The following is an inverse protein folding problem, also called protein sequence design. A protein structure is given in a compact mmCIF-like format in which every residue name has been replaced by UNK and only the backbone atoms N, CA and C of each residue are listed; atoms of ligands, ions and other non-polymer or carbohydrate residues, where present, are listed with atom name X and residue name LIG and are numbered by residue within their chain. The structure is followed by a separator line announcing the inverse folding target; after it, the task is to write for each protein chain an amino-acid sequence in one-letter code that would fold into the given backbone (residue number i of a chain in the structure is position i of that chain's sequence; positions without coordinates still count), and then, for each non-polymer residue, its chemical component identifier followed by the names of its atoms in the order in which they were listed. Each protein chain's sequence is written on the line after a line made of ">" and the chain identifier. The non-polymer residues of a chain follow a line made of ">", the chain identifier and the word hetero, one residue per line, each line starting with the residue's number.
data_IF_996116160627
#
_entry.id   IF_996116160627
#
_cell.length_a   1.000
_cell.length_b   1.000
_cell.length_c   1.000
_cell.angle_alpha   90.00
_cell.angle_beta   90.00
_cell.angle_gamma   90.00
#
_symmetry.space_group_name_H-M   'P 1'
#
loop_
_entity.id
_entity.type
_entity.pdbx_description
1 polymer ?
#
# COMPACT_ATOMS: atom_id res chain seq x y z
N UNK A 1 -3.36 -3.90 32.20
CA UNK A 1 -2.02 -3.24 31.44
C UNK A 1 -2.09 -3.26 29.86
N UNK A 2 -1.76 -2.43 29.06
CA UNK A 2 -2.22 -2.70 27.72
C UNK A 2 -0.91 -2.70 27.12
N UNK A 3 -0.65 -3.83 26.73
CA UNK A 3 0.70 -4.30 25.67
C UNK A 3 -0.06 -4.58 24.58
N UNK A 4 0.44 -3.80 23.70
CA UNK A 4 0.05 -3.83 21.81
C UNK A 4 1.75 -3.53 21.39
N UNK A 5 2.62 -3.74 21.90
CA UNK A 5 3.89 -3.74 21.02
C UNK A 5 4.01 -4.70 20.22
N UNK A 6 4.07 -4.23 19.15
CA UNK A 6 4.21 -4.91 17.24
C UNK A 6 4.69 -6.34 17.77
N UNK A 7 4.19 -7.27 17.54
CA UNK A 7 4.59 -8.67 16.44
C UNK A 7 4.51 -8.85 14.91
N UNK A 8 4.63 -8.74 14.53
CA UNK A 8 4.21 -9.74 12.88
C UNK A 8 4.21 -10.62 12.81
N UNK A 9 3.48 -11.10 12.61
CA UNK A 9 3.06 -12.28 11.97
C UNK A 9 1.63 -12.50 12.42
N UNK A 10 0.48 -11.86 11.05
CA UNK A 10 -0.75 -12.47 11.09
C UNK A 10 -0.68 -12.62 9.62
N UNK A 11 -0.85 -13.86 9.11
CA UNK A 11 -0.89 -14.72 7.98
C UNK A 11 -2.15 -14.31 7.56
N UNK A 12 -2.06 -13.08 6.77
CA UNK A 12 -3.27 -12.74 5.68
C UNK A 12 -2.88 -11.98 4.43
N UNK A 13 -2.65 -12.04 3.49
CA UNK A 13 -2.71 -11.57 1.97
C UNK A 13 -2.69 -9.87 2.16
N UNK A 14 -1.74 -9.41 2.55
CA UNK A 14 -1.90 -7.56 2.92
C UNK A 14 -1.26 -7.30 1.35
N UNK A 15 -2.27 -7.38 0.65
CA UNK A 15 -2.08 -6.56 -0.53
C UNK A 15 -2.53 -5.41 -0.96
N UNK A 16 -3.47 -4.84 0.30
CA UNK A 16 -3.93 -3.72 0.55
C UNK A 16 -3.19 -2.19 1.14
N UNK A 17 -3.41 -1.57 0.95
CA UNK A 17 -2.86 0.04 1.11
C UNK A 17 -3.88 -0.02 1.83
N UNK A 18 -2.86 0.69 3.09
CA UNK A 18 -3.56 0.92 4.49
C UNK A 18 -4.54 1.83 3.96
N UNK A 19 -5.55 2.37 4.85
CA UNK A 19 -6.62 3.06 5.06
C UNK A 19 -6.01 4.26 4.55
N UNK A 20 -6.97 5.08 3.44
CA UNK A 20 -6.63 6.15 2.68
C UNK A 20 -5.68 6.06 1.81
N UNK A 21 -5.14 5.20 1.44
CA UNK A 21 -4.24 4.72 0.06
C UNK A 21 -4.78 3.89 -1.06
N UNK A 22 -4.70 4.16 -2.30
CA UNK A 22 -4.95 3.01 -2.79
C UNK A 22 -4.30 2.36 -4.02
N UNK A 23 -3.77 1.20 -4.40
CA UNK A 23 -3.02 0.67 -4.78
C UNK A 23 -2.74 0.43 -6.25
N UNK A 24 -1.25 1.51 -6.65
CA UNK A 24 -0.74 1.54 -7.66
C UNK A 24 -0.17 0.34 -8.48
N UNK A 25 -0.89 -0.60 -9.47
CA UNK A 25 -0.28 -0.81 -10.54
C UNK A 25 0.86 -0.29 -11.41
N UNK A 26 2.07 0.09 -11.32
CA UNK A 26 2.65 0.62 -11.96
C UNK A 26 3.34 0.16 -12.82
N UNK A 27 3.69 -0.98 -12.96
CA UNK A 27 4.58 -2.20 -13.58
C UNK A 27 4.51 -3.49 -13.25
N UNK A 28 4.66 -4.68 -14.51
CA UNK A 28 4.28 -5.68 -13.76
C UNK A 28 5.46 -6.58 -12.81
N UNK A 29 4.75 -7.23 -11.87
CA UNK A 29 5.04 -7.32 -10.38
C UNK A 29 5.77 -6.39 -9.75
N UNK A 30 5.15 -5.00 -10.07
CA UNK A 30 5.68 -3.88 -9.10
C UNK A 30 4.40 -3.15 -8.81
N UNK A 31 3.77 -3.19 -7.48
CA UNK A 31 3.11 -2.20 -6.96
C UNK A 31 3.46 -1.21 -5.82
N UNK A 32 2.80 0.15 -5.83
CA UNK A 32 2.60 0.74 -4.71
C UNK A 32 1.81 1.29 -4.37
N UNK A 33 1.55 2.29 -2.90
CA UNK A 33 -0.04 2.49 -2.53
C UNK A 33 0.57 4.45 -2.65
N UNK A 34 -0.64 4.59 -2.91
CA UNK A 34 -0.70 6.29 -3.74
C UNK A 34 -1.68 6.81 -2.15
N UNK A 35 -1.42 8.15 -2.12
CA UNK A 35 -1.65 8.32 -1.58
C UNK A 35 -3.45 9.54 -2.24
N UNK A 36 -4.08 10.07 -0.76
CA UNK A 36 -5.40 10.25 -1.64
C UNK A 36 -4.98 11.75 -2.26
N UNK A 37 -4.98 11.99 -3.59
CA UNK A 37 -4.96 12.67 -4.96
C UNK A 37 -3.66 12.49 -5.78
N UNK A 38 -3.09 11.49 -5.56
CA UNK A 38 -2.10 11.17 -6.43
C UNK A 38 -2.93 10.16 -7.30
N UNK A 39 -2.48 10.18 -8.54
CA UNK A 39 -2.89 9.39 -9.83
C UNK A 39 -1.92 8.41 -10.09
N UNK A 40 -2.30 7.21 -9.95
CA UNK A 40 -1.98 6.06 -10.45
C UNK A 40 -1.23 6.37 -11.99
N UNK A 41 0.34 6.43 -12.54
CA UNK A 41 0.58 6.36 -13.83
C UNK A 41 1.84 5.35 -13.96
N UNK A 42 1.13 4.60 -15.40
CA UNK A 42 1.95 3.65 -15.83
C UNK A 42 3.26 3.74 -16.00
N UNK A 43 4.51 2.72 -15.32
CA UNK A 43 5.54 2.61 -15.53
C UNK A 43 6.09 3.52 -14.87
N UNK A 44 5.30 4.77 -14.26
CA UNK A 44 5.87 5.69 -13.26
C UNK A 44 5.52 5.82 -11.49
N UNK A 45 3.89 5.52 -11.93
CA UNK A 45 3.37 5.26 -9.65
C UNK A 45 2.94 6.24 -9.87
N UNK A 46 2.99 6.56 -8.63
CA UNK A 46 1.78 7.72 -7.87
C UNK A 46 2.34 8.97 -8.02
N UNK A 47 1.72 9.98 -8.79
CA UNK A 47 2.06 11.42 -8.67
C UNK A 47 0.90 11.74 -8.60
N UNK A 48 1.08 13.17 -8.02
CA UNK A 48 0.45 14.84 -8.33
C UNK A 48 -0.71 15.12 -9.25
#
# INVERSE_FOLDING_TARGET
>A
DTILATNENTSSNVKDCPTGQSECNYAPHKSQCCLAGERCIANVGCRC
#
